data_IF_854352863247
#
_entry.id   IF_854352863247
#
_cell.length_a   1.000
_cell.length_b   1.000
_cell.length_c   1.000
_cell.angle_alpha   90.00
_cell.angle_beta   90.00
_cell.angle_gamma   90.00
#
_symmetry.space_group_name_H-M   'P 1'
#
loop_
_entity.id
_entity.type
_entity.pdbx_description
1 polymer ?
#
# COMPACT_ATOMS: atom_id res chain seq x y z
N UNK A 1 -2.95 3.71 1.15
CA UNK A 1 -3.49 4.60 -0.27
C UNK A 1 -5.12 4.99 0.91
N UNK A 2 -5.39 3.51 0.66
CA UNK A 2 -7.50 3.96 1.25
C UNK A 2 -7.42 5.18 2.39
N UNK A 3 -6.14 4.61 3.79
CA UNK A 3 -6.09 5.43 4.76
C UNK A 3 -5.95 7.85 4.08
N UNK A 4 -5.17 7.24 3.57
CA UNK A 4 -4.67 8.64 2.69
C UNK A 4 -5.48 9.80 1.93
N UNK A 5 -6.13 8.56 0.73
CA UNK A 5 -6.66 9.39 -0.45
C UNK A 5 -8.20 9.00 -0.31
N UNK A 6 -8.83 8.73 0.77
CA UNK A 6 -10.01 8.32 0.87
C UNK A 6 -10.73 6.80 0.23
N UNK A 7 -12.21 7.25 0.16
CA UNK A 7 -13.03 5.81 -0.35
C UNK A 7 -12.44 6.29 -1.78
N UNK A 8 -12.41 4.81 -2.34
CA UNK A 8 -11.99 4.50 -3.67
C UNK A 8 -13.79 4.72 -4.58
N UNK A 9 -13.62 5.48 -5.96
CA UNK A 9 -15.07 5.69 -6.51
C UNK A 9 -14.99 4.52 -7.65
N UNK A 10 -13.98 4.10 -8.29
CA UNK A 10 -13.64 2.98 -9.17
C UNK A 10 -12.38 2.52 -9.24
N UNK A 11 -11.83 1.39 -10.26
CA UNK A 11 -11.13 0.79 -10.45
C UNK A 11 -11.02 0.08 -11.77
N UNK A 12 -10.05 0.23 -12.67
CA UNK A 12 -9.83 -0.68 -13.96
C UNK A 12 -8.80 -1.42 -13.55
N UNK A 13 -9.02 -2.63 -14.08
CA UNK A 13 -6.82 -3.66 -13.65
C UNK A 13 -7.08 -4.78 -15.19
N UNK A 14 -5.74 -5.18 -15.11
CA UNK A 14 -5.23 -5.99 -15.98
C UNK A 14 -4.17 -6.73 -14.87
N UNK A 15 -4.43 -8.23 -15.14
CA UNK A 15 -3.50 -9.13 -14.55
C UNK A 15 -3.54 -10.62 -15.01
N UNK A 16 -2.50 -11.55 -14.69
CA UNK A 16 -2.56 -12.84 -14.97
C UNK A 16 -1.40 -13.31 -14.35
N UNK A 17 -1.41 -14.80 -15.01
CA UNK A 17 -0.77 -15.78 -14.39
C UNK A 17 0.78 -15.99 -15.45
N UNK A 18 2.06 -14.95 -15.04
CA UNK A 18 3.27 -14.68 -16.52
C UNK A 18 4.44 -15.93 -16.11
N UNK A 19 4.04 -16.07 -14.67
CA UNK A 19 5.69 -16.53 -14.30
C UNK A 19 5.56 -17.60 -13.59
N UNK A 20 4.35 -18.06 -12.73
CA UNK A 20 4.95 -19.32 -11.90
C UNK A 20 3.78 -20.54 -12.28
N UNK A 21 4.37 -21.20 -12.14
CA UNK A 21 3.06 -22.68 -12.35
C UNK A 21 2.57 -23.03 -11.10
N UNK A 22 1.44 -23.50 -11.31
CA UNK A 22 0.65 -24.48 -10.21
C UNK A 22 -0.16 -23.69 -8.96
N UNK A 23 -0.16 -22.52 -9.83
CA UNK A 23 -0.99 -21.48 -8.56
C UNK A 23 -2.28 -20.85 -9.48
N UNK A 24 -3.16 -20.61 -8.80
CA UNK A 24 -4.53 -20.87 -9.29
C UNK A 24 -4.97 -19.12 -9.80
N UNK A 25 -4.15 -18.27 -9.51
CA UNK A 25 -4.46 -17.07 -8.77
C UNK A 25 -3.26 -16.29 -9.74
N UNK A 26 -3.26 -14.70 -9.99
CA UNK A 26 -2.30 -13.92 -10.60
C UNK A 26 -1.11 -13.70 -9.93
N UNK A 27 -0.10 -13.57 -10.98
CA UNK A 27 1.55 -13.14 -10.40
C UNK A 27 1.69 -11.91 -10.55
N UNK A 28 0.87 -11.30 -11.48
CA UNK A 28 1.24 -9.92 -11.77
C UNK A 28 -0.50 -8.83 -11.84
N UNK A 29 -0.65 -7.95 -11.40
CA UNK A 29 -1.16 -7.09 -11.23
C UNK A 29 -0.87 -5.72 -11.47
N UNK A 30 -1.86 -4.80 -12.62
CA UNK A 30 -1.61 -3.61 -12.70
C UNK A 30 -3.00 -2.66 -12.39
N UNK A 31 -3.45 -2.27 -11.68
CA UNK A 31 -5.07 -1.55 -11.23
C UNK A 31 -4.39 0.55 -11.55
N UNK A 32 -5.45 1.12 -12.32
CA UNK A 32 -6.05 2.47 -12.02
C UNK A 32 -7.06 2.17 -10.92
N UNK A 33 -7.22 3.56 -9.88
CA UNK A 33 -7.88 3.39 -8.99
C UNK A 33 -8.52 4.92 -9.41
N UNK A 34 -10.04 5.56 -8.90
CA UNK A 34 -10.43 7.16 -8.95
C UNK A 34 -11.18 6.79 -7.75
N UNK A 35 -10.48 7.53 -6.53
CA UNK A 35 -10.86 8.44 -5.52
C UNK A 35 -11.81 8.75 -5.22
N UNK A 36 -12.80 9.43 -4.38
CA UNK A 36 -14.14 10.29 -4.36
C UNK A 36 -13.34 11.41 -4.33
N UNK A 37 -12.60 11.70 -3.75
CA UNK A 37 -11.67 12.76 -3.39
C UNK A 37 -11.17 13.93 -4.44
N UNK A 38 -10.92 13.05 -5.67
CA UNK A 38 -10.66 13.36 -7.19
C UNK A 38 -9.00 12.73 -7.20
N UNK A 39 -8.41 12.50 -6.25
CA UNK A 39 -7.50 11.49 -6.96
C UNK A 39 -7.20 10.37 -7.59
N UNK A 40 -6.22 10.14 -7.87
CA UNK A 40 -5.50 8.96 -9.09
C UNK A 40 -4.49 8.58 -8.87
N UNK A 41 -5.39 7.15 -8.71
CA UNK A 41 -3.57 6.19 -8.26
C UNK A 41 -3.62 5.09 -9.30
N UNK A 42 -2.18 4.42 -9.03
CA UNK A 42 -2.08 3.52 -9.43
C UNK A 42 -1.27 2.12 -8.67
N UNK A 43 -1.75 0.88 -8.34
CA UNK A 43 -2.11 -0.12 -8.09
C UNK A 43 -0.86 -1.23 -9.14
N UNK A 44 0.29 -1.10 -8.53
CA UNK A 44 1.27 -2.19 -8.79
C UNK A 44 1.56 -3.65 -7.92
N UNK A 45 1.40 -4.27 -8.57
CA UNK A 45 1.93 -5.90 -7.59
C UNK A 45 2.33 -6.92 -8.56
N UNK A 46 3.48 -7.41 -7.94
CA UNK A 46 3.88 -8.52 -9.07
C UNK A 46 4.71 -9.58 -7.46
N UNK A 47 4.64 -11.01 -8.20
CA UNK A 47 5.80 -12.35 -7.31
C UNK A 47 6.08 -12.71 -8.30
N UNK A 48 6.24 -12.27 -9.80
CA UNK A 48 7.11 -13.02 -11.05
C UNK A 48 8.29 -12.30 -11.47
N UNK A 49 8.43 -10.72 -10.53
CA UNK A 49 9.28 -9.62 -10.82
C UNK A 49 10.62 -10.25 -10.31
N UNK A 50 11.61 -10.39 -11.15
CA UNK A 50 13.14 -11.09 -10.68
C UNK A 50 13.94 -9.85 -10.50
N UNK A 51 14.77 -10.02 -8.92
CA UNK A 51 15.69 -9.87 -8.07
C UNK A 51 16.78 -10.33 -7.50
N UNK A 52 17.57 -9.89 -7.44
CA UNK A 52 18.61 -10.75 -6.71
C UNK A 52 18.50 -10.67 -5.04
N UNK A 53 18.03 -9.07 -4.88
CA UNK A 53 17.72 -9.08 -3.49
C UNK A 53 16.23 -8.36 -2.92
N UNK A 54 15.46 -9.03 -3.67
CA UNK A 54 13.94 -8.21 -3.85
C UNK A 54 13.81 -7.15 -4.06
N UNK A 55 12.55 -6.76 -4.34
CA UNK A 55 11.98 -5.23 -4.65
C UNK A 55 11.46 -4.95 -3.96
N UNK A 56 11.77 -3.40 -3.32
CA UNK A 56 11.12 -2.95 -1.89
C UNK A 56 9.90 -2.60 -2.27
N UNK A 57 8.74 -2.67 -0.92
CA UNK A 57 7.87 -2.15 -1.44
C UNK A 57 7.57 -0.16 -1.71
N UNK A 58 6.98 0.70 -2.34
CA UNK A 58 6.88 1.78 -2.38
C UNK A 58 5.48 2.22 -2.47
N UNK A 59 5.26 3.59 -1.92
CA UNK A 59 4.71 4.22 -1.81
C UNK A 59 4.85 5.83 -2.21
N UNK A 60 4.05 6.59 -3.86
CA UNK A 60 4.67 7.61 -3.96
C UNK A 60 3.59 8.42 -4.41
N UNK A 61 3.48 9.64 -3.23
CA UNK A 61 2.07 10.72 -3.48
C UNK A 61 2.76 11.74 -4.07
N UNK A 62 2.25 12.24 -5.01
CA UNK A 62 1.93 13.56 -6.01
C UNK A 62 0.89 14.65 -5.51
N UNK A 63 1.05 15.67 -5.31
CA UNK A 63 0.14 16.73 -5.26
C UNK A 63 0.68 18.47 -5.49
N UNK A 64 -0.33 18.96 -5.61
CA UNK A 64 0.32 20.70 -6.08
C UNK A 64 1.19 21.26 -4.81
N UNK A 65 1.02 20.46 -3.83
CA UNK A 65 1.52 21.41 -2.67
C UNK A 65 2.84 20.00 -2.08
N UNK A 66 3.05 19.50 -2.80
CA UNK A 66 4.75 18.48 -2.38
C UNK A 66 4.56 16.95 -3.25
N UNK A 67 5.61 16.68 -2.67
CA UNK A 67 5.81 15.08 -3.25
C UNK A 67 6.49 14.57 -1.80
N UNK A 68 5.72 13.12 -1.74
CA UNK A 68 6.37 12.05 -0.52
C UNK A 68 6.71 10.85 -0.96
N UNK A 69 7.77 10.18 -1.16
CA UNK A 69 7.95 9.11 -1.44
C UNK A 69 8.40 7.90 -0.54
N UNK A 70 7.53 6.98 0.03
CA UNK A 70 8.11 5.76 1.20
C UNK A 70 8.38 4.76 -0.02
N UNK A 71 9.59 4.33 0.75
CA UNK A 71 10.30 2.78 0.38
C UNK A 71 10.46 1.65 1.77
N UNK A 72 10.07 0.69 1.13
CA UNK A 72 9.82 -0.19 2.87
C UNK A 72 9.26 1.03 3.79
N UNK A 73 9.73 1.41 4.85
CA UNK A 73 9.57 2.48 6.20
C UNK A 73 9.87 3.61 6.00
N UNK A 74 11.11 3.84 5.26
CA UNK A 74 11.77 5.02 4.94
C UNK A 74 11.41 6.02 3.59
N UNK A 75 11.49 7.23 4.53
CA UNK A 75 11.51 8.24 3.21
C UNK A 75 12.48 8.07 2.19
N UNK A 76 12.11 8.43 1.09
CA UNK A 76 13.38 8.62 -0.19
C UNK A 76 12.90 9.99 -0.87
N UNK A 77 11.65 10.58 -0.95
CA UNK A 77 11.24 12.00 -0.98
C UNK A 77 10.02 12.29 -0.06
N UNK A 78 11.00 13.42 0.17
CA UNK A 78 10.47 14.73 1.30
C UNK A 78 10.36 15.76 0.43
N UNK A 79 9.85 16.23 -0.31
CA UNK A 79 9.54 17.49 -0.87
C UNK A 79 8.21 18.11 -1.20
N UNK A 80 8.15 19.03 0.05
CA UNK A 80 7.18 20.25 0.42
C UNK A 80 7.31 21.52 -0.27
N UNK A 81 6.27 22.07 -0.39
CA UNK A 81 6.48 23.68 -0.56
C UNK A 81 6.48 24.36 0.57
N UNK A 82 5.65 24.23 1.55
CA UNK A 82 5.91 24.40 3.30
C UNK A 82 6.43 23.61 4.03
N UNK A 83 7.22 23.82 4.51
CA UNK A 83 7.80 23.07 5.50
C UNK A 83 6.65 22.96 6.97
N UNK A 84 6.80 21.57 7.18
CA UNK A 84 6.10 21.50 8.38
C UNK A 84 6.80 21.87 9.68
N UNK A 85 6.12 21.83 11.07
CA UNK A 85 6.96 21.84 12.36
C UNK A 85 7.50 20.85 12.87
N UNK A 86 6.91 19.67 12.26
CA UNK A 86 7.50 18.46 12.29
C UNK A 86 8.59 17.46 11.64
N UNK A 87 8.51 17.98 10.71
CA UNK A 87 9.22 17.93 8.92
C UNK A 87 10.89 17.08 9.37
N UNK A 88 11.51 17.88 10.45
CA UNK A 88 12.83 17.54 10.68
C UNK A 88 12.78 16.07 11.67
N UNK A 89 11.58 16.09 12.73
CA UNK A 89 11.90 15.58 13.51
C UNK A 89 11.67 13.67 12.77
N UNK A 90 9.76 14.40 11.98
CA UNK A 90 9.66 12.81 11.03
C UNK A 90 10.47 12.40 10.48
N UNK A 91 11.73 13.37 9.66
CA UNK A 91 13.05 12.30 8.87
C UNK A 91 13.98 12.25 9.88
N UNK A 92 14.37 12.32 10.88
CA UNK A 92 15.32 12.01 11.82
C UNK A 92 14.79 10.44 12.56
N UNK A 93 13.26 10.51 12.67
CA UNK A 93 12.69 9.12 13.38
C UNK A 93 12.41 8.20 12.28
N UNK A 94 12.13 8.51 10.55
CA UNK A 94 11.96 7.39 9.70
C UNK A 94 13.21 7.59 8.90
N UNK A 95 14.07 8.73 8.89
CA UNK A 95 15.53 8.84 8.02
C UNK A 95 15.22 8.85 6.32
N UNK A 96 15.84 8.94 5.97
CA UNK A 96 16.40 9.51 4.36
C UNK A 96 16.69 8.21 4.26
N UNK A 97 16.04 7.54 3.08
CA UNK A 97 16.46 6.31 2.30
C UNK A 97 17.72 5.76 1.62
N UNK A 98 18.67 5.33 1.84
CA UNK A 98 19.93 5.61 1.58
C UNK A 98 20.45 4.52 0.66
N UNK A 99 19.50 3.09 0.61
CA UNK A 99 19.58 1.81 -0.23
C UNK A 99 18.32 0.52 0.85
N UNK A 100 17.60 0.36 -0.32
CA UNK A 100 16.58 -0.65 0.41
C UNK A 100 16.93 -2.13 -0.23
N UNK A 101 16.92 -2.81 0.85
CA UNK A 101 16.83 -3.85 0.28
C UNK A 101 15.98 -4.95 -0.21
N UNK A 102 14.71 -4.82 -0.27
CA UNK A 102 13.92 -5.93 -0.79
C UNK A 102 13.90 -6.59 0.50
N UNK A 103 14.34 -6.85 1.55
CA UNK A 103 15.07 -8.17 2.27
C UNK A 103 13.32 -9.03 2.42
N UNK A 104 11.97 -8.39 2.74
CA UNK A 104 10.89 -9.11 2.88
C UNK A 104 10.71 -9.59 1.61
N UNK A 105 10.76 -9.16 0.72
CA UNK A 105 10.09 -9.83 -0.80
C UNK A 105 11.51 -10.90 -0.84
N UNK A 106 12.90 -10.73 -1.11
CA UNK A 106 13.25 -11.89 -0.98
C UNK A 106 13.81 -12.90 -0.56
N UNK A 107 12.86 -12.74 1.72
CA UNK A 107 12.99 -13.88 2.32
C UNK A 107 12.03 -13.54 2.85
N UNK A 108 10.87 -14.22 3.05
CA UNK A 108 9.89 -14.10 3.90
C UNK A 108 10.36 -14.43 5.33
N UNK A 109 10.97 -14.64 5.66
CA UNK A 109 11.74 -14.53 7.11
C UNK A 109 12.30 -13.56 7.51
N UNK A 110 12.72 -12.68 7.20
CA UNK A 110 13.06 -11.27 6.96
C UNK A 110 11.80 -10.52 7.17
N UNK A 111 10.90 -10.73 7.19
CA UNK A 111 9.50 -9.67 7.84
C UNK A 111 9.96 -10.19 9.01
N UNK A 112 9.81 -8.23 9.64
CA UNK A 112 9.85 -8.16 10.85
C UNK A 112 8.28 -8.28 11.28
N UNK A 113 8.32 -8.72 12.31
CA UNK A 113 7.14 -9.54 13.51
C UNK A 113 6.10 -7.62 14.35
N UNK A 114 7.08 -6.66 14.49
CA UNK A 114 7.24 -5.73 14.78
C UNK A 114 5.43 -4.82 14.73
N UNK A 115 4.91 -4.73 13.43
CA UNK A 115 4.13 -4.35 12.48
C UNK A 115 2.66 -5.50 12.87
N UNK A 116 2.79 -6.20 13.51
CA UNK A 116 1.73 -7.53 13.65
C UNK A 116 1.32 -7.38 15.25
N UNK A 117 2.57 -6.95 16.15
CA UNK A 117 2.75 -6.45 17.43
C UNK A 117 2.31 -5.45 17.75
N UNK A 118 2.43 -4.85 17.11
CA UNK A 118 1.61 -2.95 17.26
C UNK A 118 0.47 -2.70 16.71
N UNK A 119 -0.23 -3.65 16.03
CA UNK A 119 -1.38 -3.84 15.38
C UNK A 119 -2.48 -4.79 17.00
N UNK A 120 -1.63 -5.88 17.34
CA UNK A 120 -2.41 -6.47 18.41
C UNK A 120 -2.28 -5.39 19.72
N UNK A 121 -1.30 -4.86 19.91
CA UNK A 121 -1.42 -3.98 20.80
C UNK A 121 -2.36 -3.05 20.70
N UNK A 122 -2.82 -2.28 19.54
CA UNK A 122 -3.41 -1.27 19.39
C UNK A 122 -4.91 -1.86 19.73
N UNK A 123 -5.38 -2.86 18.73
CA UNK A 123 -6.82 -4.01 19.13
C UNK A 123 -6.81 -4.04 20.45
N UNK A 124 -5.68 -4.44 21.55
CA UNK A 124 -6.01 -4.69 22.76
C UNK A 124 -6.07 -3.85 23.81
N UNK A 125 -5.70 -2.95 23.65
CA UNK A 125 -5.34 -1.10 24.15
C UNK A 125 -7.14 -1.22 23.81
N UNK A 126 -7.66 -0.82 22.56
CA UNK A 126 -8.97 -0.44 22.37
C UNK A 126 -9.93 -1.04 23.08
N UNK A 127 -9.83 -2.43 22.96
CA UNK A 127 -10.96 -3.27 23.67
C UNK A 127 -11.20 -2.94 25.21
N UNK A 128 -9.87 -2.98 25.64
CA UNK A 128 -9.62 -2.46 27.48
C UNK A 128 -10.12 -1.01 27.47
N UNK A 129 -10.18 -0.02 26.86
CA UNK A 129 -10.54 1.42 27.01
C UNK A 129 -12.14 1.41 26.62
N UNK A 130 -12.30 0.60 26.33
CA UNK A 130 -13.94 0.47 24.96
C UNK A 130 -13.91 1.29 23.71
N UNK A 131 -12.69 1.98 23.43
CA UNK A 131 -12.44 2.45 22.41
C UNK A 131 -12.34 1.91 20.66
N UNK A 132 -12.60 2.43 19.65
CA UNK A 132 -12.12 1.65 18.41
C UNK A 132 -10.64 1.32 18.22
N UNK A 133 -10.46 -0.10 17.75
CA UNK A 133 -8.79 0.41 17.12
C UNK A 133 -8.71 0.98 15.69
N UNK A 134 -7.80 1.77 15.53
CA UNK A 134 -7.33 2.24 13.98
C UNK A 134 -8.06 1.57 12.97
N UNK A 135 -7.63 0.52 12.96
CA UNK A 135 -8.17 -0.64 12.00
C UNK A 135 -9.16 -1.28 12.33
N UNK A 136 -11.00 -0.70 12.25
CA UNK A 136 -12.12 -1.38 12.40
C UNK A 136 -12.15 -2.81 11.71
N UNK A 137 -13.27 -2.90 11.39
CA UNK A 137 -14.18 -4.30 10.36
C UNK A 137 -14.52 -3.57 9.37
N UNK A 138 -14.93 -1.95 9.76
CA UNK A 138 -15.34 -0.89 8.69
C UNK A 138 -13.92 -1.05 7.61
N UNK A 139 -13.15 -0.28 8.52
CA UNK A 139 -11.75 0.15 7.59
C UNK A 139 -11.11 -1.28 6.72
N UNK A 140 -11.04 -2.19 7.54
CA UNK A 140 -10.62 -3.54 7.21
C UNK A 140 -11.27 -4.12 5.29
N UNK A 141 -12.63 -3.71 5.46
CA UNK A 141 -13.61 -4.18 4.32
C UNK A 141 -13.23 -3.33 3.56
N UNK A 142 -13.11 -1.93 3.32
CA UNK A 142 -12.90 -1.09 2.61
C UNK A 142 -11.83 -1.81 1.54
N UNK A 143 -10.94 -1.97 2.10
CA UNK A 143 -9.02 -3.02 1.15
C UNK A 143 -9.88 -4.02 0.72
N UNK A 144 -10.74 -5.13 1.63
CA UNK A 144 -11.23 -6.12 0.92
C UNK A 144 -12.10 -5.78 -0.31
N UNK A 145 -12.69 -4.39 -0.42
CA UNK A 145 -13.95 -4.48 -1.13
C UNK A 145 -13.43 -3.61 -2.29
N UNK A 146 -11.74 -2.74 -2.59
CA UNK A 146 -10.74 -2.78 -3.77
C UNK A 146 -10.34 -4.02 -4.17
N UNK A 147 -9.57 -4.63 -3.14
CA UNK A 147 -9.32 -6.20 -3.97
C UNK A 147 -10.08 -6.87 -4.82
N UNK A 148 -11.37 -6.74 -4.30
CA UNK A 148 -12.55 -7.54 -4.86
C UNK A 148 -12.64 -6.91 -6.06
N UNK A 149 -12.67 -5.89 -6.39
CA UNK A 149 -13.32 -5.15 -7.70
C UNK A 149 -12.32 -4.88 -8.80
N UNK A 150 -10.77 -5.33 -8.06
CA UNK A 150 -9.58 -5.34 -9.00
C UNK A 150 -10.16 -6.96 -9.54
N UNK A 151 -10.29 -7.90 -8.89
CA UNK A 151 -10.29 -8.81 -9.51
C UNK A 151 -11.88 -8.92 -10.34
N UNK A 152 -12.92 -8.39 -10.15
CA UNK A 152 -13.97 -8.30 -11.37
C UNK A 152 -13.42 -7.41 -12.35
N UNK A 153 -12.79 -6.66 -12.23
CA UNK A 153 -12.47 -5.51 -13.59
C UNK A 153 -11.69 -6.64 -14.34
N UNK A 154 -10.69 -7.61 -14.05
CA UNK A 154 -9.81 -8.19 -14.63
C UNK A 154 -10.46 -9.46 -15.14
N UNK A 155 -11.07 -10.04 -14.40
CA UNK A 155 -12.25 -10.98 -14.85
C UNK A 155 -13.28 -10.35 -16.25
N UNK A 156 -13.43 -8.80 -16.26
CA UNK A 156 -14.44 -8.51 -17.55
C UNK A 156 -13.89 -7.67 -18.29
N UNK A 157 -11.93 -8.30 -18.67
CA UNK A 157 -11.38 -8.02 -19.47
C UNK A 157 -10.39 -6.58 -19.43
N UNK A 158 -11.05 -5.78 -18.25
CA UNK A 158 -10.31 -4.06 -17.59
C UNK A 158 -11.62 -3.44 -17.19
N UNK A 159 -12.88 -3.94 -17.76
CA UNK A 159 -13.87 -3.00 -17.46
C UNK A 159 -13.96 -1.99 -15.69
N UNK A 160 -14.20 -0.86 -15.94
CA UNK A 160 -13.96 0.20 -14.81
C UNK A 160 -15.43 -0.30 -13.84
N UNK A 161 -15.10 -1.01 -12.86
CA UNK A 161 -16.06 -0.91 -11.35
C UNK A 161 -16.05 -0.18 -11.02
N UNK A 162 -17.28 0.19 -10.29
CA UNK A 162 -17.67 1.30 -9.56
C UNK A 162 -17.81 0.69 -8.15
N UNK A 163 -17.39 1.30 -6.87
CA UNK A 163 -17.58 1.07 -5.54
C UNK A 163 -18.36 1.83 -4.97
#
# INVERSE_FOLDING_TARGET
MLHLLGDVKSVSASGGLEAHEGIEVEDVAVAVVEFNSGARGVIQASTACFSNTGLPASIHICGDEGSIMMVDDKFSIWDLKNHLPDDEKILAEHGVYENASGAGAADPKAIDFLWHQRNFENALGALRNGEKPVVDGAEGRRAVELITAIYQSMKNGGAKISL
#
